data_IF_779353105432
#
_entry.id   IF_779353105432
#
_cell.length_a   1.000
_cell.length_b   1.000
_cell.length_c   1.000
_cell.angle_alpha   90.00
_cell.angle_beta   90.00
_cell.angle_gamma   90.00
#
_symmetry.space_group_name_H-M   'P 1'
#
loop_
_entity.id
_entity.type
_entity.pdbx_description
1 polymer ?
#
# COMPACT_ATOMS: atom_id res chain seq x y z
N UNK A 1 -21.82 -50.48 -28.16
CA UNK A 1 -22.44 -48.90 -28.17
C UNK A 1 -22.31 -48.24 -27.03
N UNK A 2 -21.65 -47.27 -26.44
CA UNK A 2 -21.29 -46.86 -25.11
C UNK A 2 -22.81 -45.98 -24.72
N UNK A 3 -23.31 -46.28 -23.65
CA UNK A 3 -24.72 -45.63 -23.04
C UNK A 3 -24.66 -44.29 -23.39
N UNK A 4 -25.38 -43.43 -23.20
CA UNK A 4 -25.64 -42.38 -23.26
C UNK A 4 -24.96 -41.44 -21.86
N UNK A 5 -25.38 -41.67 -21.42
CA UNK A 5 -24.56 -42.00 -19.60
C UNK A 5 -23.52 -42.09 -19.94
N UNK A 6 -22.32 -42.91 -20.21
CA UNK A 6 -21.26 -42.95 -20.49
C UNK A 6 -20.49 -41.53 -21.65
N UNK A 7 -21.55 -41.34 -22.37
CA UNK A 7 -21.07 -40.19 -23.13
C UNK A 7 -21.03 -39.22 -22.25
N UNK A 8 -22.22 -38.91 -21.49
CA UNK A 8 -21.68 -37.84 -20.43
C UNK A 8 -20.81 -37.85 -19.87
N UNK A 9 -20.51 -38.80 -19.29
CA UNK A 9 -19.05 -38.88 -18.48
C UNK A 9 -17.70 -38.15 -19.21
N UNK A 10 -17.51 -38.92 -20.58
CA UNK A 10 -16.62 -38.72 -21.28
C UNK A 10 -16.50 -37.21 -21.52
N UNK A 11 -17.45 -36.25 -21.88
CA UNK A 11 -17.69 -35.11 -22.26
C UNK A 11 -17.26 -34.52 -20.81
N UNK A 12 -18.06 -34.76 -19.95
CA UNK A 12 -17.12 -33.63 -18.84
C UNK A 12 -15.96 -34.00 -18.03
N UNK A 13 -15.08 -35.29 -18.43
CA UNK A 13 -13.94 -35.98 -18.36
C UNK A 13 -12.88 -34.67 -19.12
N UNK A 14 -13.73 -34.20 -20.30
CA UNK A 14 -12.72 -33.52 -21.08
C UNK A 14 -12.68 -31.67 -20.58
N UNK A 15 -13.99 -31.63 -19.74
CA UNK A 15 -14.21 -29.75 -19.06
C UNK A 15 -12.97 -29.79 -18.08
N UNK A 16 -11.57 -29.45 -18.71
CA UNK A 16 -10.55 -29.27 -17.97
C UNK A 16 -10.97 -27.64 -16.77
N UNK A 17 -11.20 -28.39 -15.75
CA UNK A 17 -11.70 -26.64 -14.73
C UNK A 17 -10.01 -26.37 -14.71
N UNK A 18 -9.20 -25.40 -15.09
CA UNK A 18 -7.87 -24.65 -15.14
C UNK A 18 -7.63 -25.45 -13.25
N UNK A 19 -6.94 -26.25 -13.14
CA UNK A 19 -6.24 -26.97 -11.87
C UNK A 19 -5.10 -25.55 -11.99
N UNK A 20 -5.73 -24.82 -10.96
CA UNK A 20 -4.60 -23.98 -10.93
C UNK A 20 -3.11 -24.54 -10.01
N UNK A 21 -2.03 -24.26 -10.74
CA UNK A 21 -0.67 -24.94 -10.10
C UNK A 21 -0.79 -25.48 -8.70
N UNK A 22 0.04 -26.26 -8.13
CA UNK A 22 0.12 -26.96 -6.58
C UNK A 22 0.40 -25.59 -5.92
N UNK A 23 1.46 -24.72 -6.14
CA UNK A 23 1.11 -23.39 -5.29
C UNK A 23 0.20 -22.42 -5.44
N UNK A 24 -0.42 -22.59 -5.61
CA UNK A 24 -2.01 -21.94 -5.72
C UNK A 24 -2.55 -22.22 -4.63
N UNK A 25 -2.57 -23.73 -5.47
CA UNK A 25 -3.50 -24.58 -4.25
C UNK A 25 -3.36 -24.77 -2.91
N UNK A 26 -1.98 -24.56 -2.91
CA UNK A 26 -1.63 -25.00 -1.39
C UNK A 26 -1.53 -23.57 -0.72
N UNK A 27 -1.50 -22.41 -1.30
CA UNK A 27 -1.72 -21.00 -1.04
C UNK A 27 -3.04 -20.94 -0.27
N UNK A 28 -4.15 -21.32 -1.03
CA UNK A 28 -5.34 -21.48 -0.56
C UNK A 28 -6.23 -21.88 0.33
N UNK A 29 -4.95 -23.04 0.46
CA UNK A 29 -5.69 -23.98 1.74
C UNK A 29 -5.72 -23.26 2.87
N UNK A 30 -6.93 -23.16 4.13
CA UNK A 30 -7.19 -22.79 5.14
C UNK A 30 -6.77 -23.43 6.28
N UNK A 31 -5.91 -23.24 7.03
CA UNK A 31 -5.08 -23.73 8.17
C UNK A 31 -5.27 -23.06 9.38
N UNK A 32 -5.18 -23.21 10.93
CA UNK A 32 -5.30 -22.59 12.31
C UNK A 32 -4.42 -22.14 12.63
N UNK A 33 -3.49 -22.28 12.17
CA UNK A 33 -1.90 -21.32 12.02
C UNK A 33 -1.78 -20.51 11.22
N UNK A 34 -2.60 -20.22 9.99
CA UNK A 34 -2.78 -18.88 9.07
C UNK A 34 -2.67 -17.70 9.80
N UNK A 35 -2.03 -16.61 9.19
CA UNK A 35 -2.32 -15.45 9.68
C UNK A 35 -3.38 -14.81 8.99
N UNK A 36 -4.20 -14.41 9.72
CA UNK A 36 -5.47 -14.33 8.96
C UNK A 36 -5.65 -12.75 9.44
N UNK A 37 -6.41 -11.74 8.00
CA UNK A 37 -7.02 -10.28 8.32
C UNK A 37 -8.47 -10.30 8.59
N UNK A 38 -8.65 -9.72 10.00
CA UNK A 38 -10.36 -9.69 10.45
C UNK A 38 -10.49 -8.63 9.62
N UNK A 39 -10.17 -7.34 9.84
CA UNK A 39 -10.47 -6.31 9.60
C UNK A 39 -9.50 -5.68 8.54
N UNK A 40 -9.59 -4.49 7.56
CA UNK A 40 -8.79 -3.92 6.51
C UNK A 40 -9.41 -2.61 6.39
N UNK A 41 -9.37 -1.40 6.72
CA UNK A 41 -9.81 0.32 6.37
C UNK A 41 -8.69 1.12 6.21
N UNK A 42 -9.01 1.96 5.81
CA UNK A 42 -8.15 3.29 5.38
C UNK A 42 -8.64 4.40 5.97
N UNK A 43 -8.38 5.46 5.67
CA UNK A 43 -8.97 7.15 5.76
C UNK A 43 -9.37 7.50 4.67
N UNK A 44 -9.89 8.20 4.20
CA UNK A 44 -9.59 9.02 2.69
C UNK A 44 -8.11 9.29 2.94
N UNK A 45 -7.75 9.67 1.28
CA UNK A 45 -6.41 10.51 0.94
C UNK A 45 -6.70 11.60 0.92
N UNK A 46 -6.08 12.77 1.05
CA UNK A 46 -5.87 14.24 0.51
C UNK A 46 -5.01 14.91 0.73
N UNK A 47 -4.71 15.54 -0.25
CA UNK A 47 -3.65 16.50 -0.59
C UNK A 47 -2.83 17.00 0.44
N UNK A 48 -1.39 16.77 0.61
CA UNK A 48 -1.10 17.68 1.63
C UNK A 48 -1.06 19.13 1.67
N UNK A 49 -1.37 19.78 2.72
CA UNK A 49 -0.77 21.49 2.68
C UNK A 49 -2.87 22.16 2.06
N UNK A 50 -3.72 21.19 1.02
CA UNK A 50 -4.72 21.69 0.81
C UNK A 50 -6.01 20.98 0.82
N UNK A 51 -5.45 19.60 1.00
CA UNK A 51 -6.75 18.57 1.15
C UNK A 51 -7.68 18.72 2.33
N UNK A 52 -8.43 18.13 2.91
CA UNK A 52 -9.39 17.80 3.65
C UNK A 52 -9.05 17.41 4.88
N UNK A 53 -7.63 17.00 5.34
CA UNK A 53 -6.87 16.10 6.36
C UNK A 53 -5.75 17.60 6.29
N UNK A 54 -5.58 18.30 6.03
CA UNK A 54 -4.41 19.84 5.88
C UNK A 54 -3.95 20.12 7.26
N UNK A 55 -4.91 20.14 8.25
CA UNK A 55 -5.10 20.67 9.53
C UNK A 55 -4.87 19.68 10.75
N UNK A 56 -5.47 18.01 10.20
CA UNK A 56 -4.96 16.99 10.78
C UNK A 56 -3.42 16.47 11.51
N UNK A 57 -2.96 16.77 12.36
CA UNK A 57 -2.27 15.99 12.72
C UNK A 57 -1.73 15.07 13.07
N UNK A 58 -0.86 14.07 13.16
CA UNK A 58 -0.71 11.98 13.05
C UNK A 58 -1.63 11.81 13.72
N UNK A 59 -1.48 12.16 14.80
CA UNK A 59 -1.86 11.25 16.82
C UNK A 59 -3.47 11.87 16.26
N UNK A 60 -4.10 12.93 16.16
CA UNK A 60 -5.31 12.95 15.88
C UNK A 60 -5.81 11.80 14.66
N UNK A 61 -5.05 12.04 13.50
CA UNK A 61 -5.37 11.07 12.76
C UNK A 61 -5.61 9.76 12.82
N UNK A 62 -4.28 9.05 13.76
CA UNK A 62 -4.36 7.87 14.30
C UNK A 62 -5.28 7.57 15.34
N UNK A 63 -5.70 8.51 16.41
CA UNK A 63 -6.52 8.33 17.40
C UNK A 63 -7.89 7.76 16.29
N UNK A 64 -8.56 8.69 15.67
CA UNK A 64 -9.53 8.69 14.66
C UNK A 64 -9.75 7.29 14.06
N UNK A 65 -8.75 6.90 13.38
CA UNK A 65 -8.97 5.67 12.95
C UNK A 65 -8.73 4.20 13.80
N UNK A 66 -7.68 4.46 14.85
CA UNK A 66 -7.71 3.60 15.58
C UNK A 66 -9.28 3.28 16.56
N UNK A 67 -9.99 4.10 16.81
CA UNK A 67 -11.02 4.34 17.59
C UNK A 67 -12.27 3.51 16.29
N UNK A 68 -12.28 4.44 15.12
CA UNK A 68 -12.67 3.13 14.45
C UNK A 68 -12.92 2.04 14.07
N UNK A 69 -11.41 1.62 13.75
CA UNK A 69 -11.43 -0.06 14.06
C UNK A 69 -11.48 -0.74 15.34
N UNK A 70 -11.66 -0.16 16.63
CA UNK A 70 -11.95 -0.86 17.94
C UNK A 70 -13.55 -0.66 17.31
N UNK A 71 -14.28 0.36 17.07
CA UNK A 71 -15.42 0.12 16.95
C UNK A 71 -16.33 -1.06 16.02
N UNK A 72 -15.45 -0.96 14.72
CA UNK A 72 -15.65 -1.54 13.76
C UNK A 72 -15.46 -3.19 13.43
N UNK A 73 -14.30 -3.47 14.00
CA UNK A 73 -13.82 -4.93 14.25
C UNK A 73 -14.77 -5.74 15.37
N UNK A 74 -15.10 -5.03 16.41
CA UNK A 74 -15.98 -5.50 17.64
C UNK A 74 -15.02 -6.44 18.41
N UNK A 75 -13.56 -6.60 18.03
CA UNK A 75 -12.47 -7.09 18.97
C UNK A 75 -12.83 -6.20 20.33
N UNK A 76 -12.55 -7.22 21.55
CA UNK A 76 -12.39 -6.37 22.83
C UNK A 76 -10.53 -6.22 23.04
N UNK A 77 -10.77 -4.72 23.01
CA UNK A 77 -9.85 -4.12 23.03
C UNK A 77 -8.65 -4.93 23.88
N UNK A 78 -9.16 -5.49 24.99
CA UNK A 78 -7.95 -6.04 26.15
C UNK A 78 -7.22 -7.67 25.20
N UNK A 79 -7.51 -7.79 24.33
CA UNK A 79 -7.24 -8.86 23.95
C UNK A 79 -5.96 -8.41 22.67
N UNK A 80 -5.88 -6.87 21.95
CA UNK A 80 -5.12 -6.56 21.49
C UNK A 80 -3.42 -6.49 22.06
N UNK A 81 -2.70 -7.06 21.81
CA UNK A 81 -1.22 -7.10 23.05
C UNK A 81 -0.44 -5.85 21.91
N UNK A 82 -0.01 -6.05 20.97
CA UNK A 82 0.32 -4.85 19.95
C UNK A 82 0.04 -4.26 18.94
N UNK A 83 0.36 -2.77 18.71
CA UNK A 83 0.10 -1.85 17.86
C UNK A 83 1.22 -1.78 17.57
N UNK A 84 1.64 -2.09 15.79
CA UNK A 84 3.02 -1.52 14.99
C UNK A 84 2.45 -0.09 14.20
N UNK A 85 2.93 1.00 14.18
CA UNK A 85 2.57 1.85 13.43
C UNK A 85 3.96 2.46 12.12
N UNK A 86 3.80 1.93 11.23
CA UNK A 86 4.32 2.15 10.00
C UNK A 86 3.89 3.85 9.82
N UNK A 87 5.19 4.45 9.72
CA UNK A 87 5.57 6.04 9.81
C UNK A 87 7.21 6.44 9.26
N UNK A 88 6.75 7.25 8.52
CA UNK A 88 8.36 7.68 8.17
C UNK A 88 8.93 8.95 8.65
N UNK A 89 8.26 10.16 8.71
CA UNK A 89 8.30 11.45 8.53
C UNK A 89 8.41 11.99 9.93
N UNK A 90 7.26 11.22 10.98
CA UNK A 90 6.87 12.39 11.73
C UNK A 90 8.74 12.74 12.85
N UNK A 91 8.57 13.52 13.73
CA UNK A 91 9.64 13.29 15.16
C UNK A 91 9.02 12.72 16.03
N UNK A 92 9.75 12.31 17.03
CA UNK A 92 9.30 11.73 18.27
C UNK A 92 7.52 10.60 18.30
N UNK A 93 8.08 9.90 16.70
CA UNK A 93 6.87 8.97 16.46
C UNK A 93 6.39 7.89 17.66
N UNK A 94 7.41 7.44 18.01
CA UNK A 94 7.17 6.40 19.41
C UNK A 94 6.22 6.99 20.06
N UNK A 95 6.37 7.97 20.68
CA UNK A 95 5.82 9.27 21.32
C UNK A 95 4.22 9.09 21.36
N UNK A 96 4.19 9.71 19.59
CA UNK A 96 2.49 9.69 18.96
C UNK A 96 1.90 8.17 19.08
N UNK A 97 2.53 7.35 18.71
CA UNK A 97 2.01 6.13 18.16
C UNK A 97 1.32 5.69 19.90
N UNK A 98 2.66 5.70 20.95
CA UNK A 98 2.25 4.84 22.56
C UNK A 98 0.61 5.80 22.67
N UNK A 99 0.82 6.99 22.80
CA UNK A 99 0.04 7.78 23.23
C UNK A 99 -1.58 7.56 22.83
N UNK A 100 -1.53 7.66 20.93
CA UNK A 100 -2.61 7.78 20.17
C UNK A 100 -3.32 6.68 20.02
N UNK A 101 -2.33 5.12 20.78
CA UNK A 101 -3.35 4.00 20.82
C UNK A 101 -3.95 3.89 22.19
N UNK A 102 -3.50 4.49 23.78
CA UNK A 102 -4.08 5.10 24.61
C UNK A 102 -5.37 5.54 24.83
N UNK A 103 -5.16 7.02 23.25
CA UNK A 103 -6.09 7.78 23.73
C UNK A 103 -7.60 7.58 22.32
N UNK A 104 -7.36 6.42 22.14
CA UNK A 104 -8.00 5.63 20.83
C UNK A 104 -8.54 4.41 21.73
N UNK A 105 -8.64 4.89 23.36
CA UNK A 105 -8.97 3.77 24.60
C UNK A 105 -8.61 2.26 24.21
N UNK A 106 -7.89 1.62 23.80
CA UNK A 106 -6.87 0.35 24.03
C UNK A 106 -6.58 0.73 25.48
N UNK A 107 -6.20 -0.35 26.32
CA UNK A 107 -5.79 -0.39 27.67
C UNK A 107 -4.13 0.01 27.84
N UNK A 108 -4.14 0.53 28.65
CA UNK A 108 -2.32 -0.10 28.91
C UNK A 108 -1.91 -0.66 28.69
N UNK A 109 -2.56 -1.96 28.67
CA UNK A 109 -1.87 -3.41 28.68
C UNK A 109 -1.34 -3.71 27.19
N UNK A 110 -2.22 -2.95 26.20
CA UNK A 110 -1.74 -3.07 25.20
C UNK A 110 -0.84 -2.38 24.19
N UNK A 111 0.40 -2.86 23.98
CA UNK A 111 1.88 -2.12 23.70
C UNK A 111 1.81 -1.49 22.59
N UNK A 112 2.54 -0.61 22.29
CA UNK A 112 2.93 -0.35 20.91
C UNK A 112 4.31 0.04 20.18
N UNK A 113 4.30 0.01 18.94
CA UNK A 113 6.06 0.03 18.38
C UNK A 113 5.71 0.78 17.24
N UNK A 114 7.01 1.44 16.46
CA UNK A 114 6.83 1.85 14.92
C UNK A 114 7.73 1.44 14.05
N UNK A 115 7.10 0.95 12.77
CA UNK A 115 8.48 0.81 12.08
C UNK A 115 8.54 1.66 10.87
N UNK A 116 10.06 1.88 11.02
CA UNK A 116 10.17 2.79 9.61
C UNK A 116 11.34 2.17 8.65
N UNK A 117 10.93 1.72 7.13
CA UNK A 117 11.52 1.41 6.24
C UNK A 117 10.86 2.78 4.82
N UNK A 118 11.25 3.54 5.07
CA UNK A 118 11.11 4.84 4.15
C UNK A 118 8.83 4.05 3.60
N UNK A 119 9.01 4.06 2.57
CA UNK A 119 8.08 3.88 1.16
C UNK A 119 7.14 2.73 1.96
N UNK A 120 7.43 1.85 2.29
CA UNK A 120 7.55 0.66 2.64
C UNK A 120 7.43 0.18 4.48
N UNK A 121 6.63 1.26 4.99
CA UNK A 121 6.89 1.23 6.15
C UNK A 121 5.34 0.12 7.04
N UNK A 122 4.43 0.75 6.16
CA UNK A 122 2.83 0.20 6.38
C UNK A 122 3.17 -1.14 5.82
N UNK A 123 3.50 -1.76 5.12
CA UNK A 123 3.68 -3.10 4.89
C UNK A 123 4.89 -4.23 5.82
N UNK A 124 5.72 -3.12 6.14
CA UNK A 124 6.70 -3.93 7.39
C UNK A 124 5.94 -4.07 8.36
N UNK A 125 5.06 -2.53 8.94
CA UNK A 125 4.28 -2.78 10.22
C UNK A 125 3.62 -4.05 10.16
N UNK A 126 3.05 -4.83 9.09
CA UNK A 126 1.98 -5.65 8.41
C UNK A 126 2.13 -7.00 8.90
N UNK A 127 4.12 -7.13 8.11
CA UNK A 127 5.13 -8.07 8.54
C UNK A 127 5.46 -8.26 9.77
N UNK A 128 5.67 -7.19 10.72
CA UNK A 128 6.37 -7.38 12.27
C UNK A 128 5.10 -7.86 13.16
N UNK A 129 3.96 -7.67 12.94
CA UNK A 129 2.78 -8.07 13.63
C UNK A 129 2.63 -9.35 13.23
N UNK A 130 2.56 -10.32 12.08
CA UNK A 130 2.80 -11.19 10.95
C UNK A 130 3.27 -11.66 12.19
N UNK A 131 4.74 -11.44 11.70
CA UNK A 131 6.27 -12.62 12.43
C UNK A 131 5.88 -12.01 13.98
N UNK A 132 5.19 -11.62 14.68
CA UNK A 132 5.07 -11.75 16.29
C UNK A 132 4.13 -12.68 16.51
N UNK A 133 3.14 -12.55 15.41
CA UNK A 133 1.59 -13.82 15.73
C UNK A 133 2.30 -15.31 15.34
N UNK A 134 3.12 -15.17 14.21
CA UNK A 134 4.05 -16.47 13.77
C UNK A 134 4.86 -17.05 14.69
N UNK A 135 5.69 -15.93 15.65
CA UNK A 135 6.78 -16.29 16.86
C UNK A 135 5.79 -16.94 18.36
N UNK A 136 4.70 -17.01 18.19
CA UNK A 136 3.90 -16.74 19.48
C UNK A 136 4.10 -15.88 20.19
N UNK A 137 4.44 -14.63 19.97
CA UNK A 137 4.96 -13.50 21.16
C UNK A 137 3.59 -12.53 21.31
N UNK A 138 2.90 -13.10 20.78
CA UNK A 138 1.45 -12.07 21.17
C UNK A 138 0.27 -12.69 19.66
N UNK A 139 -0.72 -13.05 20.31
CA UNK A 139 -2.16 -14.18 19.34
C UNK A 139 -2.81 -13.01 18.44
N UNK A 140 -3.10 -11.29 18.90
CA UNK A 140 -3.81 -10.62 18.47
C UNK A 140 -2.67 -9.05 18.18
N UNK A 141 -3.12 -8.70 17.17
CA UNK A 141 -2.10 -7.22 16.81
C UNK A 141 -2.63 -6.59 15.82
N UNK A 142 -2.82 -5.26 16.00
CA UNK A 142 -2.91 -4.32 14.83
C UNK A 142 -1.54 -3.35 13.90
N UNK A 143 -1.43 -3.61 12.74
CA UNK A 143 -0.83 -2.91 11.88
C UNK A 143 -1.24 -2.10 11.46
N UNK A 144 -0.64 -0.63 11.58
CA UNK A 144 -1.46 0.46 11.14
C UNK A 144 0.21 1.11 9.89
N UNK A 145 -0.70 2.19 8.90
CA UNK A 145 0.25 2.81 8.88
C UNK A 145 -0.49 3.77 8.65
N UNK A 146 0.40 5.51 8.36
CA UNK A 146 0.36 6.56 8.73
C UNK A 146 1.19 7.64 8.27
N UNK A 147 0.60 9.10 7.99
CA UNK A 147 1.22 9.79 7.53
C UNK A 147 0.90 11.13 7.49
N UNK A 148 1.40 12.33 8.25
CA UNK A 148 0.73 13.39 7.67
C UNK A 148 1.52 14.50 7.20
N UNK A 149 1.86 14.45 6.13
CA UNK A 149 2.97 15.19 4.76
C UNK A 149 2.69 16.28 4.64
N UNK A 150 1.08 17.35 5.70
CA UNK A 150 0.87 18.56 5.94
C UNK A 150 1.48 18.65 7.15
N UNK A 151 1.71 17.97 7.98
CA UNK A 151 2.29 18.82 9.24
C UNK A 151 3.36 17.88 9.86
N UNK A 152 4.31 17.78 8.75
CA UNK A 152 5.47 17.23 8.56
C UNK A 152 5.86 17.37 7.39
N UNK A 153 7.29 18.13 7.21
CA UNK A 153 7.74 18.28 5.40
C UNK A 153 8.37 17.11 5.72
N UNK A 154 9.01 16.06 3.97
CA UNK A 154 10.26 16.22 3.59
C UNK A 154 11.49 16.70 3.64
N UNK A 155 12.16 17.03 4.56
CA UNK A 155 13.30 17.52 3.80
C UNK A 155 14.70 17.01 3.67
N UNK A 156 14.39 15.64 3.05
CA UNK A 156 15.52 14.85 2.80
C UNK A 156 16.53 14.09 3.26
N UNK A 157 17.60 13.60 3.11
CA UNK A 157 18.60 13.01 4.14
C UNK A 157 19.03 14.04 4.53
N UNK A 158 19.55 13.43 6.10
CA UNK A 158 19.69 14.07 7.14
C UNK A 158 21.54 14.42 6.86
N UNK A 159 22.26 15.31 7.69
CA UNK A 159 23.55 15.65 7.65
C UNK A 159 24.33 13.95 7.97
N UNK A 160 24.98 13.42 6.61
CA UNK A 160 25.72 11.82 7.29
C UNK A 160 27.37 11.97 7.83
N UNK A 161 27.76 11.03 7.87
CA UNK A 161 29.08 11.10 8.34
C UNK A 161 29.80 11.61 6.44
N UNK A 162 31.75 12.11 6.91
CA UNK A 162 32.04 12.03 5.89
C UNK A 162 32.70 10.60 4.96
N UNK A 163 32.59 9.20 6.07
CA UNK A 163 33.02 8.15 5.59
C UNK A 163 32.03 7.74 4.33
N UNK A 164 30.45 8.11 4.86
CA UNK A 164 29.55 7.84 4.25
C UNK A 164 29.15 8.57 3.05
N UNK A 165 29.50 10.04 2.90
CA UNK A 165 29.47 10.92 1.94
C UNK A 165 30.73 10.57 0.58
N UNK A 166 32.08 10.07 1.13
CA UNK A 166 33.13 9.63 0.48
C UNK A 166 32.82 8.41 0.09
N UNK A 167 32.26 7.47 0.28
CA UNK A 167 31.72 5.89 -0.37
C UNK A 167 31.01 6.14 -1.32
N UNK A 168 31.26 5.38 -2.81
CA UNK A 168 30.96 5.40 -4.40
C UNK A 168 29.38 5.30 -3.99
N UNK A 169 29.09 4.36 -3.57
CA UNK A 169 27.35 3.74 -3.01
C UNK A 169 26.59 4.29 -2.22
N UNK A 170 27.22 4.58 -1.01
CA UNK A 170 26.46 5.10 0.50
C UNK A 170 26.33 6.52 0.06
N UNK A 171 26.98 6.99 -0.91
CA UNK A 171 26.76 8.32 -1.23
C UNK A 171 25.56 8.39 -1.93
N UNK A 172 24.83 7.89 -2.78
CA UNK A 172 23.84 8.12 -3.51
C UNK A 172 22.71 8.17 -2.88
N UNK A 173 22.58 8.31 -1.29
CA UNK A 173 21.51 7.84 -0.71
C UNK A 173 20.89 9.72 -0.40
N UNK A 174 21.92 10.71 -0.21
CA UNK A 174 21.49 11.56 -0.52
C UNK A 174 21.00 12.50 -2.00
N UNK A 175 20.49 11.70 -3.32
CA UNK A 175 20.21 12.09 -3.96
C UNK A 175 18.37 11.70 -3.56
N UNK A 176 17.95 12.79 -4.17
CA UNK A 176 16.48 13.25 -3.77
C UNK A 176 15.62 12.24 -4.84
N UNK A 177 14.17 11.72 -4.07
CA UNK A 177 13.52 10.51 -4.58
C UNK A 177 13.33 10.93 -6.62
N UNK A 178 13.62 12.40 -6.70
CA UNK A 178 13.03 12.90 -7.83
C UNK A 178 14.10 12.92 -8.72
N UNK A 179 15.14 12.70 -8.47
CA UNK A 179 16.63 12.61 -8.90
C UNK A 179 16.84 10.96 -9.44
N UNK A 180 16.21 10.16 -8.42
CA UNK A 180 16.57 8.69 -8.38
C UNK A 180 15.40 8.31 -9.94
N UNK A 181 13.81 9.01 -10.00
CA UNK A 181 12.99 9.16 -11.37
C UNK A 181 13.47 9.09 -12.71
N UNK A 182 14.42 10.44 -12.67
CA UNK A 182 15.01 11.01 -13.64
C UNK A 182 16.16 9.35 -14.19
N UNK A 183 17.39 9.06 -12.85
CA UNK A 183 17.83 7.99 -13.40
C UNK A 183 17.13 6.61 -13.72
N UNK A 184 16.50 6.47 -13.95
CA UNK A 184 15.82 5.05 -14.19
C UNK A 184 15.08 5.35 -15.56
N UNK A 185 14.50 6.87 -15.75
CA UNK A 185 13.81 7.25 -16.89
C UNK A 185 15.13 7.59 -18.10
N UNK A 186 16.25 7.41 -17.72
CA UNK A 186 17.69 7.97 -18.20
C UNK A 186 18.11 6.28 -18.64
N UNK A 187 18.61 5.83 -18.10
CA UNK A 187 19.14 4.28 -17.65
C UNK A 187 18.42 3.40 -18.70
N UNK A 188 17.31 3.29 -18.41
CA UNK A 188 16.29 2.57 -18.80
C UNK A 188 15.03 2.93 -20.54
N UNK A 189 15.44 4.16 -20.43
CA UNK A 189 15.17 4.53 -21.95
C UNK A 189 13.26 4.98 -21.21
N UNK A 190 12.86 4.96 -20.16
CA UNK A 190 11.24 4.94 -20.40
C UNK A 190 10.81 6.43 -20.91
N UNK A 191 10.20 6.54 -22.16
CA UNK A 191 10.15 7.93 -22.37
C UNK A 191 8.78 8.84 -21.61
N UNK A 192 9.15 10.24 -21.68
CA UNK A 192 8.04 10.87 -20.87
C UNK A 192 6.83 10.68 -21.61
N UNK A 193 6.13 10.08 -22.76
CA UNK A 193 5.00 9.38 -23.26
C UNK A 193 4.68 8.39 -22.71
N UNK A 194 5.48 7.51 -22.37
CA UNK A 194 5.20 6.13 -21.67
C UNK A 194 4.79 6.57 -20.15
N UNK A 195 5.46 7.75 -19.65
CA UNK A 195 5.37 8.34 -18.02
C UNK A 195 3.79 8.79 -17.89
N UNK A 196 3.45 9.59 -19.28
CA UNK A 196 2.27 10.46 -18.71
C UNK A 196 1.04 9.31 -19.28
N UNK A 197 1.46 8.54 -20.35
CA UNK A 197 0.31 7.44 -20.48
C UNK A 197 0.10 6.28 -19.38
N UNK A 198 0.95 5.99 -18.75
CA UNK A 198 0.68 5.38 -17.12
C UNK A 198 0.17 6.17 -16.22
N UNK A 199 0.39 7.33 -16.25
CA UNK A 199 -0.48 8.30 -15.22
C UNK A 199 -1.63 8.86 -15.48
N UNK A 200 -1.84 9.26 -16.42
CA UNK A 200 -3.61 9.01 -17.22
C UNK A 200 -4.02 7.78 -16.85
N UNK A 201 -3.79 6.65 -17.40
CA UNK A 201 -4.42 5.45 -16.98
C UNK A 201 -4.72 5.06 -15.49
N UNK A 202 -3.67 5.25 -14.92
CA UNK A 202 -3.94 5.56 -13.32
C UNK A 202 -5.35 6.96 -12.43
N UNK A 203 -5.22 7.36 -13.15
CA UNK A 203 -6.00 8.53 -12.70
C UNK A 203 -7.59 8.47 -13.83
N UNK A 204 -7.50 7.62 -14.57
CA UNK A 204 -8.81 7.01 -15.02
C UNK A 204 -9.37 6.03 -14.46
N UNK A 205 -8.83 5.18 -14.29
CA UNK A 205 -9.29 4.02 -13.36
C UNK A 205 -9.35 4.33 -11.88
N UNK A 206 -8.54 5.40 -11.35
CA UNK A 206 -9.29 5.81 -9.71
C UNK A 206 -10.85 6.83 -10.09
N UNK A 207 -10.35 7.86 -11.27
CA UNK A 207 -12.09 7.88 -11.34
C UNK A 207 -13.37 6.90 -11.84
N UNK A 208 -13.46 6.25 -12.60
CA UNK A 208 -14.21 5.16 -12.89
C UNK A 208 -14.26 4.16 -11.06
N UNK A 209 -12.96 4.23 -10.31
CA UNK A 209 -13.39 3.49 -8.98
C UNK A 209 -14.46 4.20 -8.01
N UNK A 210 -14.33 5.36 -8.23
CA UNK A 210 -14.88 6.68 -7.29
C UNK A 210 -16.61 7.04 -7.81
N UNK A 211 -16.59 7.06 -9.96
CA UNK A 211 -17.50 7.24 -9.55
C UNK A 211 -18.72 5.64 -9.71
N UNK A 212 -18.23 4.55 -9.50
CA UNK A 212 -19.01 3.23 -9.28
C UNK A 212 -18.78 2.93 -7.85
N UNK A 213 -18.79 4.04 -7.07
CA UNK A 213 -18.84 3.65 -5.60
C UNK A 213 -17.77 2.07 -4.72
N UNK A 214 -17.09 1.61 -5.97
CA UNK A 214 -15.44 0.99 -5.20
C UNK A 214 -14.61 1.01 -4.33
N UNK A 215 -14.73 2.00 -3.56
CA UNK A 215 -14.01 2.66 -2.82
C UNK A 215 -14.66 2.87 -1.52
N UNK A 216 -16.34 2.94 -1.70
CA UNK A 216 -17.13 2.46 -0.36
C UNK A 216 -17.03 1.83 0.84
N UNK A 217 -16.59 0.40 0.50
CA UNK A 217 -16.37 -0.55 1.22
C UNK A 217 -14.58 -0.43 2.19
N UNK A 218 -13.82 0.19 1.56
CA UNK A 218 -12.40 0.40 2.38
C UNK A 218 -12.45 1.61 2.63
N UNK A 219 -12.86 2.69 2.72
CA UNK A 219 -12.73 3.65 3.03
C UNK A 219 -13.87 3.88 4.70
N UNK A 220 -13.10 3.99 5.65
CA UNK A 220 -13.94 4.62 6.75
C UNK A 220 -13.61 6.60 6.81
N UNK A 221 -14.67 7.31 7.30
CA UNK A 221 -14.41 8.62 7.24
C UNK A 221 -14.24 9.08 8.55
N UNK A 222 -13.94 10.01 8.40
CA UNK A 222 -12.96 10.59 9.71
C UNK A 222 -13.30 12.09 10.10
N UNK A 223 -13.73 12.62 11.27
CA UNK A 223 -14.31 13.45 11.91
C UNK A 223 -12.88 14.48 12.06
N UNK A 224 -12.76 15.63 11.42
CA UNK A 224 -11.53 16.49 12.02
C UNK A 224 -11.82 18.09 12.02
N UNK A 225 -10.81 18.52 12.78
CA UNK A 225 -11.10 20.24 12.64
C UNK A 225 -10.59 20.73 11.38
N UNK A 226 -11.08 21.54 10.79
CA UNK A 226 -10.75 22.52 9.62
C UNK A 226 -11.06 24.09 9.52
N UNK A 227 -9.65 24.24 9.57
CA UNK A 227 -9.73 25.44 9.29
C UNK A 227 -9.66 26.51 8.24
N UNK A 228 -10.60 27.00 7.82
CA UNK A 228 -11.22 28.13 6.41
C UNK A 228 -10.14 28.11 6.06
N UNK A 229 -9.41 28.41 4.88
CA UNK A 229 -8.50 29.07 4.82
C UNK A 229 -8.50 31.03 4.42
N UNK A 230 -9.49 31.13 4.78
CA UNK A 230 -9.77 32.62 3.45
C UNK A 230 -11.18 33.29 4.78
N UNK A 231 -11.38 32.69 6.39
CA UNK A 231 -11.85 32.96 6.98
C UNK A 231 -11.12 32.75 8.56
N UNK A 232 -10.01 32.13 8.44
CA UNK A 232 -9.31 31.33 9.68
C UNK A 232 -10.28 30.74 10.55
N UNK A 233 -11.69 30.75 10.54
CA UNK A 233 -12.64 29.78 11.39
C UNK A 233 -12.57 28.35 11.21
N UNK A 234 -11.87 27.46 12.68
CA UNK A 234 -12.24 26.55 12.84
C UNK A 234 -13.99 25.96 13.22
N UNK A 235 -13.98 24.66 12.09
CA UNK A 235 -14.88 23.79 12.06
C UNK A 235 -14.71 22.60 12.06
N UNK A 236 -15.77 21.59 12.50
CA UNK A 236 -15.84 20.34 12.65
C UNK A 236 -16.48 19.85 10.89
N UNK A 237 -15.41 18.95 10.47
CA UNK A 237 -16.02 18.21 9.11
C UNK A 237 -15.48 16.78 8.78
N UNK A 238 -16.53 16.19 7.91
CA UNK A 238 -16.15 14.50 7.78
C UNK A 238 -15.69 14.77 6.90
N UNK A 239 -14.37 13.77 6.77
CA UNK A 239 -14.19 13.95 5.68
C UNK A 239 -14.25 12.20 5.26
N UNK A 240 -14.22 11.92 3.58
CA UNK A 240 -15.04 10.58 3.47
C UNK A 240 -14.85 10.66 2.27
N UNK A 241 -14.20 11.32 1.20
CA UNK A 241 -13.55 10.84 0.04
C UNK A 241 -12.17 11.30 -0.06
N UNK A 242 -11.31 10.25 -1.18
CA UNK A 242 -9.89 11.06 -1.69
C UNK A 242 -10.14 12.05 -2.67
N UNK A 243 -9.45 13.19 -1.93
CA UNK A 243 -9.32 14.55 -2.97
C UNK A 243 -8.34 14.51 -3.94
N UNK A 244 -7.39 13.87 -4.43
CA UNK A 244 -6.13 13.40 -5.15
C UNK A 244 -6.58 13.29 -6.76
N UNK A 245 -8.31 12.54 -6.66
CA UNK A 245 -7.85 12.03 -8.52
C UNK A 245 -8.32 13.51 -9.39
N UNK A 246 -7.84 13.47 -10.28
CA UNK A 246 -8.55 14.45 -10.89
C UNK A 246 -9.25 14.00 -11.99
N UNK A 247 -10.03 14.21 -12.28
CA UNK A 247 -11.62 13.71 -13.58
C UNK A 247 -11.09 14.15 -14.74
N UNK A 248 -11.33 13.35 -16.20
CA UNK A 248 -10.88 13.63 -17.06
C UNK A 248 -9.23 14.13 -17.78
N UNK A 249 -8.66 13.29 -16.73
CA UNK A 249 -7.05 13.54 -17.13
C UNK A 249 -6.73 12.68 -18.31
N UNK A 250 -5.93 13.10 -19.08
CA UNK A 250 -5.80 12.59 -20.66
C UNK A 250 -3.81 12.67 -20.82
N UNK A 251 -3.56 11.61 -21.20
CA UNK A 251 -2.14 11.78 -21.69
C UNK A 251 -1.70 13.03 -22.35
N UNK A 252 -2.38 13.61 -23.71
CA UNK A 252 -2.08 14.81 -24.13
C UNK A 252 -1.80 15.68 -23.03
N UNK A 253 -3.02 16.00 -21.87
CA UNK A 253 -2.98 17.23 -21.26
C UNK A 253 -2.12 16.83 -19.99
N UNK A 254 -1.39 15.82 -19.57
CA UNK A 254 -0.18 15.42 -18.96
C UNK A 254 1.09 16.02 -19.48
N UNK A 255 1.09 15.58 -21.02
CA UNK A 255 2.32 16.07 -21.87
C UNK A 255 2.63 17.81 -21.79
N UNK A 256 1.22 18.51 -21.28
CA UNK A 256 1.54 20.03 -21.35
C UNK A 256 2.35 20.10 -19.97
N UNK A 257 2.06 19.04 -18.97
CA UNK A 257 2.67 20.02 -17.92
C UNK A 257 4.07 19.85 -17.99
N UNK A 258 5.22 20.98 -17.30
CA UNK A 258 6.60 21.52 -17.17
C UNK A 258 6.94 20.47 -15.86
N UNK A 259 8.17 19.94 -16.25
CA UNK A 259 9.28 19.12 -15.84
C UNK A 259 9.47 19.48 -14.42
N UNK A 260 8.88 18.62 -13.62
CA UNK A 260 9.85 19.42 -11.54
C UNK A 260 11.01 19.22 -11.20
N UNK A 261 11.66 18.58 -12.40
CA UNK A 261 13.02 18.59 -12.19
C UNK A 261 14.08 19.05 -13.28
N UNK A 262 13.76 20.35 -13.81
CA UNK A 262 14.67 21.20 -15.05
C UNK A 262 15.97 20.75 -15.16
N UNK A 263 16.77 20.87 -13.61
CA UNK A 263 17.65 20.30 -13.34
C UNK A 263 18.82 19.06 -13.64
N UNK A 264 17.71 17.99 -13.56
CA UNK A 264 18.83 16.91 -14.08
C UNK A 264 17.61 16.05 -15.28
N UNK A 265 18.29 15.48 -16.39
CA UNK A 265 18.22 15.20 -17.31
C UNK A 265 17.67 13.62 -16.95
N UNK A 266 16.43 12.70 -18.34
CA UNK A 266 16.01 13.49 -19.11
C UNK A 266 15.48 14.72 -18.92
N UNK A 267 14.70 15.13 -17.76
CA UNK A 267 13.89 16.06 -17.16
C UNK A 267 12.17 15.79 -17.61
N UNK A 268 11.96 14.09 -17.47
CA UNK A 268 10.78 13.77 -17.82
C UNK A 268 9.52 13.58 -16.92
N UNK A 269 9.97 13.72 -15.75
CA UNK A 269 9.49 13.94 -14.36
C UNK A 269 8.78 15.01 -14.39
N UNK A 270 7.67 15.01 -13.91
CA UNK A 270 6.40 16.29 -13.87
C UNK A 270 5.44 15.68 -12.62
N UNK A 271 4.57 17.49 -11.85
CA UNK A 271 3.77 16.72 -11.15
C UNK A 271 2.83 15.95 -11.72
N UNK A 272 2.40 15.83 -12.57
CA UNK A 272 1.39 14.91 -13.22
C UNK A 272 1.74 13.23 -13.28
N UNK A 273 2.89 12.83 -13.29
CA UNK A 273 3.31 11.99 -13.86
C UNK A 273 4.10 11.58 -12.52
N UNK A 274 4.01 11.98 -11.30
CA UNK A 274 4.75 11.55 -10.15
C UNK A 274 3.53 11.61 -8.38
N UNK A 275 3.44 10.61 -7.76
CA UNK A 275 2.91 10.38 -6.70
C UNK A 275 2.59 11.59 -6.02
N UNK A 276 1.24 11.92 -5.18
CA UNK A 276 1.20 13.42 -4.91
C UNK A 276 1.35 13.21 -3.59
N UNK A 277 1.49 14.28 -3.14
CA UNK A 277 2.09 14.36 -1.70
C UNK A 277 0.94 14.40 -0.70
N UNK A 278 0.44 13.70 0.27
CA UNK A 278 -0.28 13.10 0.86
C UNK A 278 -0.31 13.16 2.24
N UNK A 279 -1.32 13.10 3.22
CA UNK A 279 -1.76 12.68 3.76
C UNK A 279 -3.11 11.45 3.94
N UNK A 280 -3.02 10.41 5.23
CA UNK A 280 -3.47 9.75 5.19
C UNK A 280 -3.32 8.16 6.29
N UNK A 281 -4.41 7.31 6.69
CA UNK A 281 -4.01 6.33 7.71
C UNK A 281 -4.64 5.09 7.02
N UNK A 282 -4.04 3.75 7.40
CA UNK A 282 -4.90 2.34 6.92
C UNK A 282 -4.44 1.61 8.09
N UNK A 283 -5.19 0.52 8.68
CA UNK A 283 -5.14 -0.14 9.64
C UNK A 283 -5.72 -1.77 8.95
N UNK A 284 -5.24 -2.80 9.03
CA UNK A 284 -4.82 -3.84 9.03
C UNK A 284 -4.75 -4.90 11.08
N UNK A 285 -6.21 -5.19 11.51
CA UNK A 285 -6.18 -6.38 12.98
C UNK A 285 -5.54 -8.17 12.06
N UNK A 286 -4.82 -8.35 12.47
CA UNK A 286 -4.12 -9.77 12.45
C UNK A 286 -4.28 -10.70 13.52
N UNK A 287 -4.74 -11.40 13.27
CA UNK A 287 -4.26 -13.07 14.57
C UNK A 287 -4.03 -14.24 13.76
N UNK A 288 -4.12 -15.37 14.98
CA UNK A 288 -4.54 -16.98 13.70
C UNK A 288 -5.37 -17.27 13.61
N UNK A 289 -5.85 -18.15 12.13
CA UNK A 289 -7.16 -18.42 12.06
C UNK A 289 -8.24 -19.20 13.29
N UNK A 290 -7.28 -20.07 14.05
CA UNK A 290 -7.58 -20.21 14.89
C UNK A 290 -8.28 -19.46 16.32
N UNK A 291 -7.48 -18.75 16.32
CA UNK A 291 -8.05 -17.49 17.31
C UNK A 291 -9.72 -17.06 16.72
N UNK A 292 -9.22 -16.22 15.66
CA UNK A 292 -9.99 -15.49 14.47
C UNK A 292 -11.26 -16.78 14.54
N UNK A 293 -11.88 -17.47 14.55
CA UNK A 293 -12.85 -18.65 14.41
C UNK A 293 -13.30 -18.75 16.01
N UNK A 294 -12.15 -18.84 17.25
CA UNK A 294 -12.54 -19.08 18.84
C UNK A 294 -13.44 -17.42 18.67
N UNK A 295 -13.04 -16.71 18.84
CA UNK A 295 -13.29 -15.34 18.83
C UNK A 295 -14.91 -14.45 18.47
N UNK A 296 -15.09 -15.50 16.96
CA UNK A 296 -16.42 -15.53 15.69
C UNK A 296 -15.76 -14.15 15.24
N UNK A 297 -14.73 -13.87 14.98
CA UNK A 297 -14.09 -12.38 13.96
C UNK A 297 -14.11 -12.84 12.81
N UNK A 298 -14.58 -12.35 11.96
CA UNK A 298 -14.95 -12.61 10.32
C UNK A 298 -13.35 -12.32 9.80
N UNK A 299 -13.22 -13.15 9.01
CA UNK A 299 -11.88 -13.23 8.03
C UNK A 299 -12.41 -13.07 6.83
N UNK A 300 -11.24 -11.74 6.32
CA UNK A 300 -11.75 -10.89 5.22
C UNK A 300 -10.11 -11.54 4.30
N UNK A 301 -9.32 -11.83 5.20
CA UNK A 301 -8.10 -12.42 3.89
C UNK A 301 -6.86 -13.03 4.86
N UNK A 302 -5.79 -13.00 4.35
CA UNK A 302 -4.41 -14.12 4.24
C UNK A 302 -3.78 -13.47 4.41
N UNK A 303 -2.43 -12.98 5.56
CA UNK A 303 -1.12 -12.87 4.83
C UNK A 303 -0.28 -14.32 4.87
N UNK A 304 0.28 -14.24 3.56
CA UNK A 304 1.01 -15.33 2.95
C UNK A 304 2.21 -15.19 3.02
N UNK A 305 2.69 -14.15 3.42
CA UNK A 305 4.29 -13.66 3.49
C UNK A 305 4.77 -12.01 2.86
N UNK A 306 5.79 -11.44 2.98
CA UNK A 306 6.23 -10.72 2.56
C UNK A 306 7.82 -10.64 2.74
N UNK A 307 8.78 -9.68 1.53
CA UNK A 307 10.12 -9.99 1.66
C UNK A 307 10.82 -8.77 1.18
N UNK A 308 12.04 -8.20 1.32
CA UNK A 308 12.65 -7.39 1.01
C UNK A 308 14.13 -7.77 0.39
N UNK A 309 14.04 -6.64 -0.88
CA UNK A 309 15.65 -6.70 -1.05
C UNK A 309 16.07 -5.30 -1.24
N UNK A 310 17.74 -5.10 -1.47
CA UNK A 310 18.68 -4.05 -1.43
C UNK A 310 18.65 -4.19 -3.27
N UNK A 311 19.11 -2.85 -3.19
CA UNK A 311 19.72 -2.94 -4.68
C UNK A 311 20.29 -1.18 -4.63
N UNK A 312 21.52 -0.50 -5.96
CA UNK A 312 21.76 0.92 -5.96
C UNK A 312 20.76 1.96 -5.59
N UNK A 313 20.95 2.84 -4.84
CA UNK A 313 20.28 3.80 -4.26
C UNK A 313 19.24 4.65 -5.32
N UNK A 314 20.71 5.08 -6.25
CA UNK A 314 20.65 5.92 -7.53
C UNK A 314 19.08 5.60 -8.48
N UNK A 315 18.60 4.18 -8.01
CA UNK A 315 17.61 3.59 -9.29
C UNK A 315 16.77 2.99 -8.27
N UNK A 316 16.54 3.37 -6.87
CA UNK A 316 16.02 2.34 -6.11
C UNK A 316 14.70 2.02 -6.39
N UNK A 317 14.39 2.71 -7.84
CA UNK A 317 12.64 2.69 -8.14
C UNK A 317 12.22 1.28 -8.78
N UNK A 318 13.18 0.61 -8.78
CA UNK A 318 13.27 -0.40 -9.85
C UNK A 318 13.00 -1.60 -8.96
N UNK A 319 12.79 -1.35 -7.52
CA UNK A 319 12.89 -2.32 -6.38
C UNK A 319 11.72 -3.42 -6.57
N UNK A 320 10.66 -3.26 -7.08
CA UNK A 320 9.31 -4.22 -7.32
C UNK A 320 9.72 -5.37 -8.37
N UNK A 321 11.13 -5.24 -9.42
CA UNK A 321 11.33 -6.14 -10.57
C UNK A 321 12.02 -6.79 -9.96
N UNK A 322 12.58 -6.71 -8.45
CA UNK A 322 13.34 -7.85 -8.16
C UNK A 322 12.40 -8.36 -6.79
N UNK A 323 11.67 -7.99 -5.95
CA UNK A 323 11.22 -8.30 -4.94
C UNK A 323 10.08 -9.29 -4.94
N UNK A 324 9.06 -9.03 -6.04
CA UNK A 324 8.21 -9.24 -6.46
C UNK A 324 8.23 -11.18 -7.00
N UNK A 325 9.42 -11.38 -7.79
CA UNK A 325 10.36 -12.36 -8.22
C UNK A 325 10.23 -13.35 -6.91
N UNK A 326 11.10 -12.66 -5.84
CA UNK A 326 11.47 -13.08 -4.86
C UNK A 326 10.36 -13.71 -3.95
N UNK A 327 9.65 -13.18 -3.65
CA UNK A 327 8.30 -13.42 -2.65
C UNK A 327 7.32 -14.85 -3.52
N UNK A 328 7.03 -14.85 -4.85
CA UNK A 328 6.26 -15.27 -5.69
C UNK A 328 7.22 -16.87 -5.56
N UNK A 329 8.34 -16.89 -5.89
CA UNK A 329 9.31 -18.16 -5.84
C UNK A 329 9.37 -18.35 -4.13
N UNK A 330 9.13 -17.45 -3.28
CA UNK A 330 8.71 -18.25 -1.63
C UNK A 330 7.58 -19.06 -1.93
N UNK A 331 6.70 -18.39 -2.09
CA UNK A 331 5.51 -18.91 -1.75
C UNK A 331 4.76 -20.11 -3.16
N UNK A 332 6.34 -20.14 -3.96
CA UNK A 332 5.38 -21.88 -5.08
C UNK A 332 5.05 -20.39 -5.67
N UNK A 333 4.23 -19.46 -6.33
CA UNK A 333 3.50 -18.63 -7.47
C UNK A 333 4.51 -18.21 -8.72
N UNK A 334 3.88 -18.09 -9.43
CA UNK A 334 4.23 -17.44 -10.71
C UNK A 334 3.77 -16.10 -11.22
N UNK A 335 4.14 -15.13 -11.88
CA UNK A 335 3.07 -13.87 -12.18
C UNK A 335 1.39 -14.37 -12.70
N UNK A 336 1.46 -15.65 -13.79
CA UNK A 336 0.43 -15.64 -13.91
C UNK A 336 -0.87 -16.34 -12.78
N UNK A 337 -0.54 -16.57 -11.87
CA UNK A 337 -1.50 -17.25 -10.23
C UNK A 337 -1.76 -15.61 -9.49
N UNK A 338 -1.50 -14.71 -10.42
CA UNK A 338 -1.57 -13.38 -9.47
C UNK A 338 -2.77 -12.51 -9.95
N UNK A 339 -3.93 -12.23 -9.09
CA UNK A 339 -4.86 -12.08 -9.79
C UNK A 339 -4.98 -10.30 -9.73
N UNK A 340 -4.41 -9.16 -8.80
CA UNK A 340 -4.14 -7.99 -8.93
C UNK A 340 -2.59 -7.74 -7.94
N UNK A 341 -2.13 -6.56 -9.03
CA UNK A 341 -0.57 -6.18 -8.39
C UNK A 341 -1.29 -4.78 -7.89
N UNK A 342 -0.92 -4.25 -6.47
CA UNK A 342 -0.77 -3.55 -5.91
C UNK A 342 0.45 -2.73 -5.97
N UNK A 343 1.00 -1.67 -7.17
CA UNK A 343 2.57 -1.70 -7.36
C UNK A 343 2.57 -0.25 -7.13
N UNK A 344 3.32 0.26 -6.47
CA UNK A 344 3.02 1.93 -5.75
C UNK A 344 3.73 2.78 -7.05
N UNK A 345 3.19 3.93 -7.03
CA UNK A 345 3.20 4.52 -7.84
C UNK A 345 3.58 5.62 -8.03
N UNK A 346 5.35 5.54 -6.98
CA UNK A 346 6.03 6.86 -6.97
C UNK A 346 5.90 7.85 -7.78
N UNK A 347 6.71 7.38 -8.77
CA UNK A 347 6.56 7.97 -9.92
C UNK A 347 6.51 6.82 -11.21
N UNK A 348 6.11 7.45 -12.50
CA UNK A 348 5.48 6.81 -13.50
C UNK A 348 6.99 5.80 -13.98
N UNK A 349 8.05 6.85 -13.94
CA UNK A 349 9.25 6.09 -14.94
C UNK A 349 9.62 4.87 -13.79
N UNK A 350 9.00 4.66 -12.85
CA UNK A 350 9.47 3.35 -11.77
C UNK A 350 8.51 2.36 -12.10
N UNK A 351 6.91 2.57 -12.12
CA UNK A 351 5.66 1.98 -12.43
C UNK A 351 6.01 1.55 -13.97
N UNK A 352 5.90 2.42 -14.85
CA UNK A 352 6.22 1.76 -16.45
C UNK A 352 7.62 0.62 -16.36
N UNK A 353 8.97 0.99 -15.73
CA UNK A 353 9.62 0.16 -15.53
C UNK A 353 9.39 -1.38 -15.29
N UNK A 354 9.17 -1.19 -14.06
CA UNK A 354 8.55 -2.47 -13.32
C UNK A 354 7.23 -3.15 -14.18
N UNK A 355 6.79 -2.50 -14.78
CA UNK A 355 5.28 -3.64 -15.09
C UNK A 355 6.20 -4.14 -16.75
N UNK A 356 6.72 -3.37 -17.09
CA UNK A 356 7.29 -3.83 -18.40
C UNK A 356 8.42 -4.87 -18.31
N UNK A 357 9.36 -4.39 -17.17
CA UNK A 357 10.26 -5.93 -16.71
C UNK A 357 9.41 -7.13 -16.45
N UNK A 358 8.54 -7.22 -15.60
CA UNK A 358 8.10 -7.93 -15.48
C UNK A 358 6.96 -8.71 -16.33
N UNK A 359 6.86 -8.18 -17.15
CA UNK A 359 5.51 -8.61 -18.57
C UNK A 359 4.35 -8.49 -17.89
N UNK A 360 3.92 -7.61 -16.73
CA UNK A 360 2.69 -7.70 -15.68
C UNK A 360 1.38 -7.28 -16.82
N UNK A 361 0.34 -8.18 -16.75
CA UNK A 361 -0.72 -7.54 -17.99
C UNK A 361 -1.30 -6.53 -16.98
N UNK A 362 -1.47 -4.90 -17.55
CA UNK A 362 -1.64 -3.68 -17.24
C UNK A 362 -3.16 -3.86 -16.87
N UNK A 363 -4.38 -4.45 -16.73
CA UNK A 363 -5.44 -4.68 -16.52
C UNK A 363 -5.40 -5.50 -15.09
N UNK A 364 -4.27 -6.33 -14.60
CA UNK A 364 -4.60 -6.57 -13.22
C UNK A 364 -3.26 -5.69 -12.17
N UNK A 365 -3.03 -4.62 -12.94
CA UNK A 365 -2.21 -3.41 -12.23
C UNK A 365 -2.84 -2.24 -11.81
N UNK A 366 -2.45 -2.35 -10.40
CA UNK A 366 -3.70 -1.49 -10.04
C UNK A 366 -4.86 -0.76 -10.53
N UNK A 367 -5.88 -1.91 -10.15
CA UNK A 367 -7.46 -1.91 -11.16
C UNK A 367 -8.32 -0.90 -10.96
N UNK A 368 -8.07 0.00 -9.91
CA UNK A 368 -8.28 1.05 -8.86
C UNK A 368 -7.66 2.36 -9.26
N UNK A 369 -7.03 2.23 -9.61
CA UNK A 369 -5.86 3.62 -9.54
C UNK A 369 -4.68 3.50 -9.35
N UNK A 370 -3.66 4.13 -8.63
CA UNK A 370 -2.64 4.17 -7.84
C UNK A 370 -2.58 5.22 -7.31
N UNK A 371 -0.92 5.62 -6.48
CA UNK A 371 -0.40 6.76 -6.04
C UNK A 371 -0.34 8.03 -7.14
N UNK A 372 -0.34 7.73 -7.85
CA UNK A 372 -0.19 8.91 -8.97
C UNK A 372 -1.70 9.91 -8.88
N UNK A 373 -2.59 9.09 -8.92
CA UNK A 373 -4.25 9.57 -8.78
C UNK A 373 -4.82 9.58 -7.41
N UNK A 374 -4.58 8.88 -6.01
CA UNK A 374 -4.95 8.64 -5.18
C UNK A 374 -3.92 9.32 -4.17
N UNK A 375 -2.67 9.37 -4.69
CA UNK A 375 -1.45 9.97 -3.64
C UNK A 375 -1.07 8.76 -3.37
N UNK A 376 0.63 9.07 -2.38
CA UNK A 376 1.14 8.26 -1.71
C UNK A 376 1.52 9.23 -0.49
N UNK A 377 1.05 8.52 0.89
CA UNK A 377 1.74 9.03 2.36
C UNK A 377 2.20 8.03 2.93
N UNK A 378 3.54 8.34 2.76
CA UNK A 378 4.67 7.42 2.48
C UNK A 378 4.04 6.14 3.27
N UNK A 379 4.02 6.12 4.89
CA UNK A 379 3.86 5.46 5.94
C UNK A 379 2.53 4.55 5.74
N UNK A 380 1.77 5.39 5.56
CA UNK A 380 0.40 4.74 4.78
C UNK A 380 0.35 3.49 3.77
N UNK A 381 1.41 3.66 2.67
CA UNK A 381 0.72 3.21 1.44
C UNK A 381 1.03 1.69 1.81
N UNK A 382 1.76 1.16 2.13
CA UNK A 382 1.84 -0.78 2.19
C UNK A 382 1.12 -1.27 2.96
N UNK A 383 0.34 -0.47 3.71
CA UNK A 383 -0.80 -0.95 4.73
C UNK A 383 -2.19 -0.36 3.62
N UNK A 384 -2.03 0.14 3.27
CA UNK A 384 -3.17 1.16 1.94
C UNK A 384 -3.49 0.01 0.58
N UNK A 385 -2.38 -0.27 0.28
CA UNK A 385 -2.64 -0.69 -0.84
C UNK A 385 -2.89 -2.40 -0.32
N UNK A 386 -3.00 -2.97 0.73
CA UNK A 386 -3.27 -4.39 1.43
C UNK A 386 -4.69 -4.51 1.35
N UNK A 387 -5.46 -2.92 2.02
CA UNK A 387 -7.10 -2.58 2.58
C UNK A 387 -7.40 -2.67 0.48
N UNK A 388 -6.80 -2.23 -0.02
CA UNK A 388 -7.87 -2.13 -1.52
C UNK A 388 -7.54 -3.07 -2.49
N UNK A 389 -6.35 -3.69 -2.12
CA UNK A 389 -6.17 -5.17 -3.29
C UNK A 389 -7.59 -6.20 -2.75
N UNK A 390 -7.34 -6.15 -1.06
CA UNK A 390 -8.34 -6.95 -0.72
C UNK A 390 -9.93 -7.20 -1.37
N UNK A 391 -10.21 -5.39 -1.41
CA UNK A 391 -11.45 -5.00 -1.82
C UNK A 391 -11.81 -4.96 -3.13
N UNK A 392 -10.96 -5.29 -3.88
CA UNK A 392 -10.74 -5.63 -5.95
C UNK A 392 -10.97 -6.95 -5.41
N UNK A 393 -10.29 -7.43 -5.02
CA UNK A 393 -10.10 -8.97 -5.01
C UNK A 393 -11.57 -9.35 -4.77
N UNK A 394 -12.31 -9.13 -3.98
CA UNK A 394 -13.69 -9.05 -3.08
C UNK A 394 -14.30 -9.04 -4.90
N UNK A 395 -14.62 -7.70 -5.26
CA UNK A 395 -15.32 -7.10 -6.24
C UNK A 395 -15.19 -7.65 -7.39
N UNK A 396 -14.30 -8.68 -7.44
CA UNK A 396 -13.83 -9.45 -8.90
C UNK A 396 -13.84 -11.06 -8.93
N UNK A 397 -14.68 -11.26 -7.34
CA UNK A 397 -14.57 -12.58 -6.80
C UNK A 397 -13.01 -13.47 -7.45
N UNK A 398 -12.08 -12.80 -7.31
CA UNK A 398 -10.74 -13.53 -7.01
C UNK A 398 -10.18 -13.46 -5.95
N UNK A 399 -8.87 -14.22 -5.84
CA UNK A 399 -8.31 -14.46 -4.71
C UNK A 399 -6.61 -13.87 -4.46
N UNK A 400 -6.04 -14.26 -5.34
CA UNK A 400 -4.69 -13.92 -4.97
C UNK A 400 -4.20 -12.52 -5.39
N UNK A 401 -3.68 -11.59 -4.46
CA UNK A 401 -3.10 -10.19 -4.12
C UNK A 401 -1.05 -10.09 -4.16
N UNK A 402 -0.34 -9.50 -4.61
CA UNK A 402 0.61 -8.85 -4.48
C UNK A 402 0.84 -7.67 -4.14
N UNK A 403 1.15 -6.97 -3.30
CA UNK A 403 1.35 -5.44 -2.84
C UNK A 403 3.19 -5.74 -2.87
N UNK A 404 3.28 -4.19 -3.74
CA UNK A 404 4.62 -4.17 -3.75
C UNK A 404 5.31 -2.58 -4.17
N UNK A 405 6.68 -1.84 -3.67
CA UNK A 405 6.90 -0.69 -3.79
C UNK A 405 8.53 -0.80 -4.00
N UNK A 406 8.47 0.17 -4.38
CA UNK A 406 10.16 0.90 -4.30
C UNK A 406 10.31 1.26 -3.23
N UNK A 407 11.41 1.13 -2.29
CA UNK A 407 11.30 2.25 -1.42
C UNK A 407 13.11 2.78 -1.18
N UNK A 408 13.04 4.12 -0.49
CA UNK A 408 14.15 4.99 -0.40
C UNK A 408 15.66 4.12 -0.11
N UNK A 409 16.66 4.79 -0.35
CA UNK A 409 17.58 4.29 0.04
C UNK A 409 18.48 2.79 -0.97
N UNK A 410 17.00 2.67 -1.79
CA UNK A 410 18.15 1.52 -2.70
C UNK A 410 17.58 0.09 -2.19
N UNK A 411 16.00 0.08 -1.82
CA UNK A 411 15.53 -1.20 -1.52
C UNK A 411 14.35 -1.67 -2.02
N UNK A 412 13.82 -2.52 -2.23
CA UNK A 412 12.36 -3.03 -2.96
C UNK A 412 11.29 -3.82 -1.74
N UNK A 413 10.41 -3.86 -1.71
CA UNK A 413 9.38 -4.74 -0.98
C UNK A 413 7.92 -5.53 -1.60
N UNK A 414 7.56 -6.41 -1.31
CA UNK A 414 6.67 -6.98 -1.95
C UNK A 414 6.11 -7.72 -0.69
N UNK A 415 4.29 -7.70 -0.74
CA UNK A 415 3.98 -9.07 -0.20
C UNK A 415 2.73 -9.54 -0.72
N UNK A 416 2.42 -11.29 -0.24
CA UNK A 416 1.60 -11.82 -0.98
C UNK A 416 0.09 -11.71 0.13
N UNK A 417 -0.74 -11.80 -0.54
CA UNK A 417 -2.54 -11.84 0.28
C UNK A 417 -3.21 -12.39 -0.68
N UNK A 418 -3.96 -13.23 0.10
CA UNK A 418 -5.41 -13.67 -0.53
C UNK A 418 -6.19 -13.19 0.43
N UNK A 419 -7.39 -13.33 -0.80
CA UNK A 419 -8.98 -12.91 -0.01
C UNK A 419 -9.23 -14.10 0.46
N UNK A 420 -9.87 -13.93 1.28
CA UNK A 420 -11.30 -14.87 1.55
C UNK A 420 -12.93 -14.56 2.05
N UNK A 421 -13.46 -13.52 0.85
CA UNK A 421 -14.89 -12.98 1.19
C UNK A 421 -16.00 -14.21 0.76
#
# INVERSE_FOLDING_TARGET
MASAQQRLDSVLGHVKVPQRPAGTAKLLQKNPDDIVITLAVRTPLTKARKGGLKDTPLDDLLIALLKIVREKSGIDPNLVEDVCVGNVLAPGQAYVARSAVLAAGFPVTTAASVANRFCSSGLLAVQNIANQIIAGSIDVGLAVGAESMSGTADDGAPKMSSQILNHPIASQNEQPMGRTSENVAGQFSVTRKAMDEFAASSFQKAERAQKAGWVDDEIVPIKVHFKDPKTGQVSEQVISRDDGVRYGTTAESLGKIRAAFPQWAPSATTGGNASQITDGAAAILLMKRARAEQLGQPIVGKFCGATIIGLEPRIMGIGPSYAIPKILGKVGLSIDDVDVFEINEAFASMGVYCVDKLGLDPAKVNPRGGAIALGHPLGCTGTRQIVTALSELRRQDKRVAVTSMCVGTGMGMAGVFVSEH
#
